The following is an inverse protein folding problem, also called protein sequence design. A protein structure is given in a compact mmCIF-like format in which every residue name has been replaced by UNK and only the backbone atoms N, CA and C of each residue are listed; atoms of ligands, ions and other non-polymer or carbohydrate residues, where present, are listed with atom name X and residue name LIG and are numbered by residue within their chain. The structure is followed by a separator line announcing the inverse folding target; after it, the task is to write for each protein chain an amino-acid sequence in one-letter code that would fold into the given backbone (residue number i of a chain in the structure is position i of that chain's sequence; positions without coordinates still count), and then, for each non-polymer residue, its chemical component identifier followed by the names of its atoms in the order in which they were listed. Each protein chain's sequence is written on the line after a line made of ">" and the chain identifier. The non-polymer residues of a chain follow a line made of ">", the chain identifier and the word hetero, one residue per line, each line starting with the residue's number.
data_IF_513835976213
#
_entry.id   IF_513835976213
#
_cell.length_a   1.000
_cell.length_b   1.000
_cell.length_c   1.000
_cell.angle_alpha   90.00
_cell.angle_beta   90.00
_cell.angle_gamma   90.00
#
_symmetry.space_group_name_H-M   'P 1'
#
loop_
_entity.id
_entity.type
_entity.pdbx_description
1 polymer ?
#
# COMPACT_ATOMS: atom_id res chain seq x y z
N UNK A 1 -18.61 3.75 18.82
CA UNK A 1 -17.49 2.55 17.87
C UNK A 1 -17.41 1.02 18.80
N UNK A 2 -17.13 1.42 20.23
CA UNK A 2 -16.33 0.72 20.74
C UNK A 2 -18.42 -0.25 21.47
N UNK A 3 -19.43 0.27 21.76
CA UNK A 3 -20.82 -0.40 21.58
C UNK A 3 -21.19 -0.89 20.59
N UNK A 4 -20.69 -0.48 19.32
CA UNK A 4 -20.92 -1.44 17.89
C UNK A 4 -20.16 -2.51 17.87
N UNK A 5 -18.88 -2.35 18.48
CA UNK A 5 -18.20 -3.57 18.32
C UNK A 5 -18.74 -4.75 19.37
N UNK A 6 -19.11 -4.17 20.41
CA UNK A 6 -19.93 -5.06 21.41
C UNK A 6 -21.26 -5.59 20.97
N UNK A 7 -21.98 -4.79 20.45
CA UNK A 7 -23.23 -4.81 19.60
C UNK A 7 -23.29 -5.85 18.56
N UNK A 8 -22.33 -5.91 17.95
CA UNK A 8 -22.23 -7.09 16.49
C UNK A 8 -21.60 -8.02 17.02
N UNK A 9 -20.69 -8.02 17.95
CA UNK A 9 -20.09 -9.67 17.80
C UNK A 9 -18.88 -9.92 17.19
N UNK A 10 -17.73 -10.27 17.80
CA UNK A 10 -16.65 -10.51 17.29
C UNK A 10 -16.71 -11.35 16.62
N UNK A 11 -17.40 -12.96 16.81
CA UNK A 11 -17.51 -13.81 15.94
C UNK A 11 -19.11 -14.58 16.16
N UNK A 12 -19.20 -13.68 15.07
CA UNK A 12 -21.06 -14.12 15.01
C UNK A 12 -21.06 -14.79 13.36
N UNK A 13 -21.45 -16.02 12.96
CA UNK A 13 -21.37 -16.25 11.49
C UNK A 13 -22.06 -15.63 10.35
N UNK A 14 -22.85 -14.62 10.30
CA UNK A 14 -23.09 -13.28 9.62
C UNK A 14 -22.05 -12.32 9.48
N UNK A 15 -20.74 -12.50 9.58
CA UNK A 15 -20.08 -11.61 10.45
C UNK A 15 -19.57 -10.42 10.01
N UNK A 16 -19.16 -9.57 10.73
CA UNK A 16 -18.49 -8.26 10.90
C UNK A 16 -17.26 -8.21 9.94
N UNK A 17 -16.71 -8.84 9.14
CA UNK A 17 -16.06 -8.88 8.30
C UNK A 17 -16.30 -9.35 6.58
N UNK A 18 -17.32 -8.85 6.49
CA UNK A 18 -18.08 -9.34 5.28
C UNK A 18 -18.83 -7.75 4.64
N UNK A 19 -18.24 -6.85 5.34
CA UNK A 19 -18.58 -5.27 5.14
C UNK A 19 -16.93 -4.89 4.77
N UNK A 20 -16.68 -4.60 3.97
CA UNK A 20 -15.12 -3.55 3.87
C UNK A 20 -15.10 -2.40 4.70
N UNK A 21 -15.49 -1.96 4.72
CA UNK A 21 -16.06 -0.43 5.40
C UNK A 21 -15.86 -0.82 6.89
N UNK A 22 -16.32 -1.86 7.22
CA UNK A 22 -15.81 -2.31 8.74
C UNK A 22 -14.89 -2.67 8.92
N UNK A 23 -14.16 -3.83 8.29
CA UNK A 23 -12.62 -4.05 8.53
C UNK A 23 -11.79 -2.91 8.46
N UNK A 24 -12.10 -1.82 7.67
CA UNK A 24 -11.30 -0.53 7.58
C UNK A 24 -11.44 0.37 8.65
N UNK A 25 -12.61 0.53 9.40
CA UNK A 25 -12.63 0.96 11.12
C UNK A 25 -12.43 0.27 11.92
N UNK A 26 -12.28 -1.15 11.91
CA UNK A 26 -11.47 -1.74 12.79
C UNK A 26 -9.67 -1.57 12.47
N UNK A 27 -9.12 -1.78 11.46
CA UNK A 27 -7.60 -1.26 11.08
C UNK A 27 -7.35 0.11 11.67
N UNK A 28 -8.32 0.85 11.73
CA UNK A 28 -8.23 2.79 11.90
C UNK A 28 -8.08 2.30 13.33
N UNK A 29 -8.99 1.75 14.21
CA UNK A 29 -8.64 1.23 16.00
C UNK A 29 -7.57 1.02 16.35
N UNK A 30 -7.29 -0.46 16.08
CA UNK A 30 -5.62 -0.78 15.64
C UNK A 30 -4.77 0.24 15.60
N UNK A 31 -5.23 0.97 14.76
CA UNK A 31 -3.66 1.91 14.60
C UNK A 31 -3.78 2.48 15.21
N UNK A 32 -4.56 3.39 15.89
CA UNK A 32 -4.85 4.28 17.01
C UNK A 32 -4.69 3.74 18.23
N UNK A 33 -4.50 2.85 18.75
CA UNK A 33 -4.38 2.57 19.86
C UNK A 33 -3.24 1.78 20.26
N UNK A 34 -2.35 1.58 19.04
CA UNK A 34 -0.80 1.26 19.00
C UNK A 34 -0.52 2.77 18.82
N UNK A 35 -0.73 4.01 18.10
CA UNK A 35 -0.11 5.25 18.43
C UNK A 35 -0.12 5.57 19.95
N UNK A 36 -1.41 5.43 20.56
CA UNK A 36 -1.76 5.27 21.92
C UNK A 36 -0.54 4.94 22.72
N UNK A 37 -0.55 3.31 22.63
CA UNK A 37 0.59 2.70 23.53
C UNK A 37 1.73 2.96 23.29
N UNK A 38 2.60 3.72 22.18
CA UNK A 38 3.66 4.06 21.55
C UNK A 38 4.55 5.05 22.16
N UNK A 39 3.27 6.05 21.99
CA UNK A 39 3.87 7.38 22.84
C UNK A 39 3.98 7.50 24.66
N UNK A 40 4.00 6.38 24.62
CA UNK A 40 4.07 6.22 26.16
C UNK A 40 5.17 5.23 26.46
N UNK A 41 5.62 4.80 25.10
CA UNK A 41 7.24 4.33 25.34
C UNK A 41 8.40 5.14 24.37
N UNK A 42 8.94 6.01 24.50
CA UNK A 42 9.80 6.86 23.72
C UNK A 42 10.75 6.52 22.63
N UNK A 43 10.03 6.07 21.52
CA UNK A 43 10.30 5.37 20.68
C UNK A 43 10.52 6.08 19.29
N UNK A 44 11.29 7.12 18.96
CA UNK A 44 10.95 7.26 17.70
C UNK A 44 11.31 6.78 16.22
N UNK A 45 9.79 6.42 16.33
CA UNK A 45 10.14 5.73 14.87
C UNK A 45 9.20 6.61 13.56
N UNK A 46 10.01 6.68 12.73
CA UNK A 46 9.22 7.87 11.43
C UNK A 46 7.91 6.65 10.91
N UNK A 47 7.61 5.46 11.20
CA UNK A 47 6.47 4.88 10.58
C UNK A 47 5.37 5.59 11.45
N UNK A 48 5.63 6.11 12.84
CA UNK A 48 4.19 6.64 13.69
C UNK A 48 3.88 7.94 13.27
N UNK A 49 4.43 8.75 12.26
CA UNK A 49 4.30 9.86 11.63
C UNK A 49 3.31 9.53 10.12
N UNK A 50 3.61 8.58 9.70
CA UNK A 50 2.48 7.74 8.70
C UNK A 50 1.42 7.69 8.95
N UNK A 51 1.38 6.98 10.27
CA UNK A 51 -0.12 6.30 10.54
C UNK A 51 -1.20 7.66 11.01
N UNK A 52 -0.54 8.82 11.05
CA UNK A 52 -1.30 9.80 11.73
C UNK A 52 -2.05 10.52 10.30
N UNK A 53 -1.04 10.21 9.73
CA UNK A 53 -2.09 10.27 7.78
C UNK A 53 -3.39 9.67 7.43
N UNK A 54 -3.24 8.61 8.23
CA UNK A 54 -4.63 7.36 8.29
C UNK A 54 -5.66 8.47 9.05
N UNK A 55 -5.30 9.30 9.80
CA UNK A 55 -7.14 9.86 10.54
C UNK A 55 -7.54 10.66 9.56
N UNK A 56 -7.53 11.24 8.80
CA UNK A 56 -8.11 11.68 7.28
C UNK A 56 -8.98 10.61 7.34
N UNK A 57 -8.39 9.61 6.48
CA UNK A 57 -9.02 8.13 6.47
C UNK A 57 -10.65 8.18 7.27
N UNK A 58 -10.49 8.45 8.55
CA UNK A 58 -11.35 8.60 9.32
C UNK A 58 -12.41 8.88 8.81
N UNK A 59 -12.25 10.42 8.85
CA UNK A 59 -13.47 11.41 7.89
C UNK A 59 -13.76 10.64 6.99
N UNK A 60 -13.64 10.00 6.21
CA UNK A 60 -14.32 9.40 4.76
C UNK A 60 -15.54 8.41 5.42
N UNK A 61 -14.82 7.61 6.56
CA UNK A 61 -15.96 6.70 7.08
C UNK A 61 -17.05 7.63 7.74
N UNK A 62 -17.31 8.79 8.19
CA UNK A 62 -18.36 10.01 8.61
C UNK A 62 -18.71 10.56 7.45
N UNK A 63 -18.60 10.78 6.28
CA UNK A 63 -19.41 11.19 5.60
C UNK A 63 -19.64 10.34 4.39
N UNK A 64 -21.18 9.38 4.18
CA UNK A 64 -21.58 8.93 3.15
C UNK A 64 -21.45 9.17 2.03
N UNK A 65 -21.20 10.44 1.31
CA UNK A 65 -21.19 10.76 0.09
C UNK A 65 -19.76 10.83 -0.60
N UNK A 66 -18.49 10.79 0.52
CA UNK A 66 -17.00 10.35 -0.32
C UNK A 66 -16.96 8.58 0.51
N UNK A 67 -17.70 7.80 0.56
CA UNK A 67 -17.73 6.54 0.48
C UNK A 67 -17.75 6.03 -0.56
N UNK A 68 -19.33 6.43 -1.61
CA UNK A 68 -19.84 6.59 -2.76
C UNK A 68 -18.65 6.36 -3.61
N UNK A 69 -17.57 7.29 -3.74
CA UNK A 69 -16.84 7.85 -4.57
C UNK A 69 -15.41 6.73 -4.87
N UNK A 70 -14.94 6.11 -3.42
CA UNK A 70 -14.12 5.48 -3.18
C UNK A 70 -14.84 3.99 -3.69
N UNK A 71 -15.85 3.60 -3.53
CA UNK A 71 -16.52 2.26 -3.78
C UNK A 71 -16.13 2.41 -5.65
N UNK A 72 -16.04 3.48 -6.00
CA UNK A 72 -17.10 3.21 -7.15
C UNK A 72 -15.29 3.30 -8.36
N UNK A 73 -14.59 3.87 -7.50
CA UNK A 73 -13.05 3.73 -8.29
C UNK A 73 -12.81 2.53 -7.75
N UNK A 74 -12.85 1.30 -6.95
CA UNK A 74 -12.47 0.30 -6.13
C UNK A 74 -13.14 -0.77 -7.33
N UNK A 75 -14.78 -0.49 -7.79
CA UNK A 75 -15.24 -1.00 -8.75
C UNK A 75 -14.81 -1.37 -10.08
N UNK A 76 -13.85 -0.42 -10.52
CA UNK A 76 -12.81 -0.05 -11.86
C UNK A 76 -12.03 -0.81 -11.44
N UNK A 77 -11.28 -0.47 -10.46
CA UNK A 77 -9.91 -1.69 -10.51
C UNK A 77 -9.88 -2.99 -10.77
N UNK A 78 -10.58 -3.73 -10.46
CA UNK A 78 -10.57 -5.35 -11.54
C UNK A 78 -10.95 -5.38 -12.83
N UNK A 79 -11.38 -4.31 -13.50
CA UNK A 79 -11.12 -3.85 -14.81
C UNK A 79 -10.25 -3.55 -15.30
N UNK A 80 -9.39 -2.42 -14.74
CA UNK A 80 -8.40 -1.89 -14.85
C UNK A 80 -6.87 -3.13 -14.36
N UNK A 81 -7.48 -3.77 -13.86
CA UNK A 81 -5.87 -5.12 -13.12
C UNK A 81 -6.03 -5.67 -14.39
N UNK A 82 -6.74 -6.37 -14.90
CA UNK A 82 -6.74 -7.10 -16.89
C UNK A 82 -5.89 -6.06 -17.35
N UNK A 83 -6.06 -4.91 -17.48
CA UNK A 83 -5.18 -4.31 -18.97
C UNK A 83 -3.84 -4.38 -17.78
N UNK A 84 -4.10 -3.65 -17.06
CA UNK A 84 -2.19 -3.74 -15.87
C UNK A 84 -1.62 -5.23 -15.95
N UNK A 85 -2.66 -6.54 -16.13
CA UNK A 85 -1.55 -7.64 -15.42
C UNK A 85 -1.05 -8.10 -17.43
N UNK A 86 -1.38 -7.60 -18.47
CA UNK A 86 -1.50 -7.48 -19.64
C UNK A 86 -0.04 -6.29 -19.86
N UNK A 87 -0.37 -5.41 -19.08
CA UNK A 87 1.09 -4.53 -19.28
C UNK A 87 2.18 -4.88 -18.57
N UNK A 88 2.16 -5.99 -17.07
CA UNK A 88 2.91 -6.00 -16.97
C UNK A 88 3.97 -7.30 -17.75
N UNK A 89 2.89 -8.35 -18.26
CA UNK A 89 3.09 -9.88 -18.78
C UNK A 89 4.34 -8.58 -20.10
N UNK A 90 4.02 -7.99 -20.51
CA UNK A 90 4.63 -7.44 -21.71
C UNK A 90 6.11 -6.58 -21.18
N UNK A 91 5.62 -5.92 -20.02
CA UNK A 91 7.34 -5.04 -19.97
C UNK A 91 8.00 -6.35 -18.95
N UNK A 92 7.42 -7.34 -18.49
CA UNK A 92 8.48 -8.99 -18.16
C UNK A 92 9.30 -9.21 -19.61
N UNK A 93 8.73 -9.42 -20.49
CA UNK A 93 8.89 -9.86 -21.55
C UNK A 93 9.94 -9.32 -22.54
N UNK A 94 9.52 -7.59 -22.66
CA UNK A 94 10.95 -6.72 -22.51
C UNK A 94 12.19 -6.58 -21.91
N UNK A 95 12.07 -7.33 -20.44
CA UNK A 95 12.36 -6.97 -19.45
C UNK A 95 13.42 -7.80 -19.62
N UNK A 96 13.16 -9.17 -19.74
CA UNK A 96 14.03 -10.15 -19.97
C UNK A 96 14.90 -10.12 -21.63
N UNK A 97 14.46 -9.39 -22.19
CA UNK A 97 14.94 -9.30 -23.55
C UNK A 97 16.47 -8.05 -23.31
N UNK A 98 16.05 -6.90 -22.66
CA UNK A 98 16.68 -5.76 -22.18
C UNK A 98 17.89 -6.56 -21.74
N UNK A 99 17.57 -7.17 -20.69
CA UNK A 99 18.63 -7.76 -19.71
C UNK A 99 19.65 -8.80 -20.68
N UNK A 100 19.45 -9.22 -21.56
CA UNK A 100 19.92 -10.23 -22.01
C UNK A 100 20.45 -9.30 -23.21
N UNK A 101 20.15 -8.35 -23.90
CA UNK A 101 20.83 -7.38 -24.51
C UNK A 101 22.36 -6.29 -24.52
N UNK A 102 21.51 -5.68 -22.64
CA UNK A 102 22.30 -4.92 -22.42
C UNK A 102 23.20 -5.32 -21.07
N UNK A 103 23.38 -6.23 -21.03
CA UNK A 103 24.21 -6.90 -19.78
C UNK A 103 25.42 -7.23 -20.21
N UNK A 104 26.52 -5.84 -19.17
CA UNK A 104 27.74 -5.56 -19.32
C UNK A 104 27.97 -4.74 -20.43
N UNK A 105 26.94 -4.13 -21.39
CA UNK A 105 27.66 -3.17 -22.36
C UNK A 105 27.61 -1.88 -21.69
N UNK A 106 26.87 -1.71 -20.72
CA UNK A 106 26.88 -0.14 -19.86
C UNK A 106 27.86 -0.41 -19.03
N UNK A 107 28.54 -0.92 -18.93
CA UNK A 107 30.48 -0.96 -17.65
C UNK A 107 31.19 -0.42 -18.73
N UNK A 108 31.30 -0.53 -20.25
CA UNK A 108 32.26 0.19 -20.87
C UNK A 108 32.85 1.58 -20.57
N UNK A 109 34.03 1.26 -19.75
CA UNK A 109 34.75 2.59 -19.94
C UNK A 109 36.00 2.60 -20.52
N UNK A 110 36.49 3.57 -20.91
CA UNK A 110 37.30 3.72 -21.52
C UNK A 110 38.57 3.83 -20.44
N UNK A 111 39.76 3.16 -20.67
CA UNK A 111 40.68 3.05 -19.64
C UNK A 111 42.29 3.27 -20.17
N UNK A 112 42.66 4.34 -20.13
CA UNK A 112 43.74 5.11 -20.56
C UNK A 112 45.05 3.52 -19.74
N UNK A 113 45.47 2.81 -20.87
CA UNK A 113 46.73 2.00 -20.42
C UNK A 113 47.65 2.64 -19.91
N UNK A 114 48.12 2.24 -19.34
CA UNK A 114 49.65 3.22 -18.35
C UNK A 114 51.27 3.07 -19.19
N UNK A 115 50.77 2.70 -20.64
CA UNK A 115 51.80 2.82 -21.41
C UNK A 115 52.38 4.67 -22.11
N UNK A 116 51.63 5.18 -21.43
CA UNK A 116 52.02 6.92 -21.60
C UNK A 116 53.11 7.18 -20.70
N UNK A 117 54.10 6.28 -20.54
CA UNK A 117 55.00 6.40 -18.99
C UNK A 117 56.23 6.27 -19.92
N UNK A 118 56.82 6.98 -20.80
CA UNK A 118 57.86 7.58 -21.38
C UNK A 118 57.75 8.34 -22.35
#
# INVERSE_FOLDING_TARGET
>A
MLVKMVALGLLGQKGYLGDTWNRLDFFIVIVGMLEYSLDGHNVSLSAIRTVRVLRPLRAINRVPSMRILVTLLLDTLPMLGNVLALCFFVFFIFGIVGVQLWAGLLRNRCFMGEDFRT
#
